data_IF_385636282175
#
_entry.id   IF_385636282175
#
_cell.length_a   1.000
_cell.length_b   1.000
_cell.length_c   1.000
_cell.angle_alpha   90.00
_cell.angle_beta   90.00
_cell.angle_gamma   90.00
#
_symmetry.space_group_name_H-M   'P 1'
#
loop_
_entity.id
_entity.type
_entity.pdbx_description
1 polymer ?
#
# COMPACT_ATOMS: atom_id res chain seq x y z
N UNK A 1 -4.35 -28.33 6.06
CA UNK A 1 -3.87 -27.40 5.23
C UNK A 1 -3.68 -26.28 5.56
N UNK A 2 -2.96 -25.12 5.80
CA UNK A 2 -3.02 -23.89 5.35
C UNK A 2 -3.83 -23.52 4.42
N UNK A 3 -5.11 -22.51 4.13
CA UNK A 3 -5.42 -22.37 2.86
C UNK A 3 -4.66 -21.53 1.59
N UNK A 4 -3.47 -20.85 2.65
CA UNK A 4 -2.59 -19.77 1.93
C UNK A 4 -0.86 -20.60 1.70
N UNK A 5 -0.96 -21.14 0.96
CA UNK A 5 0.18 -22.37 0.99
C UNK A 5 1.39 -20.67 0.66
N UNK A 6 2.29 -20.95 1.44
CA UNK A 6 3.43 -20.30 0.69
C UNK A 6 3.31 -18.56 1.15
N UNK A 7 2.43 -18.33 2.00
CA UNK A 7 2.26 -16.97 2.24
C UNK A 7 3.56 -16.02 3.11
N UNK A 8 3.85 -15.13 2.28
CA UNK A 8 4.84 -14.21 2.72
C UNK A 8 4.33 -12.87 2.61
N UNK A 9 4.98 -11.63 3.51
CA UNK A 9 5.06 -11.03 3.75
C UNK A 9 5.48 -10.03 2.55
N UNK A 10 4.42 -8.63 2.13
CA UNK A 10 4.85 -8.24 0.48
C UNK A 10 5.20 -6.76 0.98
N UNK A 11 3.79 -6.61 1.65
CA UNK A 11 3.98 -4.92 2.19
C UNK A 11 3.37 -4.61 2.94
N UNK A 12 3.47 -3.06 3.59
CA UNK A 12 2.59 -1.76 4.19
C UNK A 12 1.68 -0.91 3.50
N UNK A 13 0.82 -0.70 3.50
CA UNK A 13 0.26 0.27 2.76
C UNK A 13 -0.47 1.07 3.92
N UNK A 14 -0.26 2.44 3.77
CA UNK A 14 0.14 3.84 4.56
C UNK A 14 -0.93 4.99 3.61
N UNK A 15 -1.98 5.17 3.46
CA UNK A 15 -2.96 6.55 3.38
C UNK A 15 -2.08 7.86 3.88
N UNK A 16 -2.63 8.55 3.15
CA UNK A 16 -2.05 9.67 3.65
C UNK A 16 -2.42 11.17 2.68
N UNK A 17 -3.44 12.12 3.48
CA UNK A 17 -3.57 13.69 2.41
C UNK A 17 -2.29 14.25 2.17
N UNK A 18 -1.26 13.65 2.11
CA UNK A 18 0.33 13.95 1.70
C UNK A 18 1.22 12.99 1.34
N UNK A 19 1.05 12.28 0.16
CA UNK A 19 1.96 11.42 0.15
C UNK A 19 3.46 11.56 -0.43
N UNK A 20 3.31 13.19 -0.10
CA UNK A 20 5.04 13.30 -0.71
C UNK A 20 5.93 13.87 0.30
N UNK A 21 4.84 14.63 1.01
CA UNK A 21 5.71 14.61 2.48
C UNK A 21 6.44 13.67 3.48
N UNK A 22 4.95 12.68 3.01
CA UNK A 22 5.48 11.59 4.23
C UNK A 22 6.64 11.03 3.62
N UNK A 23 6.66 10.60 2.16
CA UNK A 23 7.99 9.59 1.27
C UNK A 23 8.71 10.18 1.74
N UNK A 24 9.24 11.37 1.86
CA UNK A 24 10.32 12.82 2.12
C UNK A 24 10.70 12.62 3.10
N UNK A 25 9.71 12.05 4.66
CA UNK A 25 10.16 11.44 5.71
C UNK A 25 11.03 10.53 5.74
N UNK A 26 10.15 9.44 4.98
CA UNK A 26 10.52 7.92 5.47
C UNK A 26 11.94 7.91 4.21
N UNK A 27 12.28 8.77 3.64
CA UNK A 27 13.43 8.60 2.30
C UNK A 27 14.89 8.97 3.39
N UNK A 28 14.27 10.67 3.73
CA UNK A 28 15.56 11.56 4.54
C UNK A 28 15.82 10.94 6.20
N UNK A 29 14.98 10.70 6.50
CA UNK A 29 15.05 10.16 7.99
C UNK A 29 15.06 8.07 8.36
N UNK A 30 14.43 7.96 7.85
CA UNK A 30 14.74 6.29 7.86
C UNK A 30 15.33 5.53 6.52
N UNK A 31 16.08 6.79 5.35
CA UNK A 31 16.81 5.94 4.45
C UNK A 31 16.26 4.68 3.30
N UNK A 32 14.72 5.10 2.95
CA UNK A 32 14.37 4.62 2.01
C UNK A 32 14.38 4.81 0.85
N UNK A 33 14.13 4.02 -0.63
CA UNK A 33 14.27 4.34 -1.69
C UNK A 33 13.23 4.24 -2.31
N UNK A 34 12.87 5.11 -3.17
CA UNK A 34 11.56 5.41 -4.09
C UNK A 34 11.70 4.41 -5.31
N UNK A 35 11.05 3.17 -5.41
CA UNK A 35 10.80 2.77 -6.47
C UNK A 35 9.43 2.77 -7.03
N UNK A 36 9.52 2.12 -8.65
CA UNK A 36 8.52 2.82 -9.40
C UNK A 36 7.08 1.75 -8.82
N UNK A 37 6.61 3.09 -9.50
CA UNK A 37 5.03 2.76 -8.94
C UNK A 37 3.96 2.36 -9.96
N UNK A 38 2.99 2.07 -10.08
CA UNK A 38 1.66 1.81 -11.17
C UNK A 38 1.74 3.48 -11.50
N UNK A 39 0.76 3.60 -12.73
CA UNK A 39 0.12 4.91 -12.79
C UNK A 39 -1.30 4.82 -12.78
N UNK A 40 -1.60 4.89 -11.59
CA UNK A 40 -3.27 4.88 -11.37
C UNK A 40 -4.11 6.52 -11.24
N UNK A 41 -5.29 6.18 -10.97
CA UNK A 41 -6.10 7.62 -10.42
C UNK A 41 -5.83 8.71 -9.99
N UNK A 42 -4.50 8.41 -8.77
CA UNK A 42 -4.91 8.68 -7.86
C UNK A 42 -3.38 8.78 -7.11
N UNK A 43 -2.94 9.53 -6.61
CA UNK A 43 -1.34 9.61 -5.79
C UNK A 43 -0.65 8.06 -5.34
N UNK A 44 0.47 7.63 -5.93
CA UNK A 44 1.05 6.18 -4.88
C UNK A 44 2.28 6.48 -5.16
N UNK A 45 3.09 6.04 -4.46
CA UNK A 45 4.53 6.11 -3.83
C UNK A 45 4.77 5.15 -3.03
N UNK A 46 5.54 4.36 -4.16
CA UNK A 46 6.85 3.01 -3.69
C UNK A 46 7.96 2.93 -2.52
N UNK A 47 8.10 2.79 -1.85
CA UNK A 47 9.15 2.76 -1.04
C UNK A 47 9.92 1.75 -0.56
N UNK A 48 11.31 1.35 -0.87
CA UNK A 48 11.58 0.02 -0.58
C UNK A 48 12.99 0.72 0.90
N UNK A 49 12.33 -0.11 1.78
CA UNK A 49 14.32 -0.47 2.73
C UNK A 49 14.30 -1.48 2.77
N UNK A 50 15.85 -1.95 2.81
CA UNK A 50 16.75 -3.12 2.20
C UNK A 50 16.60 -3.84 4.04
N UNK A 51 16.90 -5.22 4.22
CA UNK A 51 16.58 -5.91 2.58
C UNK A 51 15.20 -6.45 1.72
N UNK A 52 14.28 -6.13 2.33
CA UNK A 52 13.22 -6.54 1.84
C UNK A 52 11.80 -6.16 2.71
N UNK A 53 11.94 -4.65 3.27
CA UNK A 53 10.56 -4.10 3.32
C UNK A 53 10.30 -3.38 2.37
N UNK A 54 8.87 -3.23 1.86
CA UNK A 54 8.42 -2.20 1.14
C UNK A 54 6.99 -1.60 2.03
N UNK A 55 7.03 -0.42 2.09
CA UNK A 55 6.02 0.31 2.22
C UNK A 55 5.57 1.33 0.72
N UNK A 56 3.64 0.94 0.66
CA UNK A 56 3.43 1.57 -0.21
C UNK A 56 2.07 2.56 0.24
N UNK A 57 2.51 4.09 -0.13
CA UNK A 57 2.23 5.22 0.39
C UNK A 57 1.03 5.80 -0.48
N UNK A 58 0.03 5.62 -0.44
CA UNK A 58 -1.51 5.75 -0.95
C UNK A 58 -2.40 7.55 -0.82
N UNK A 59 -2.75 7.72 -2.05
CA UNK A 59 -3.56 8.88 -1.94
C UNK A 59 -4.75 8.53 -1.31
N UNK A 60 -5.27 8.97 -0.20
CA UNK A 60 -6.30 9.51 0.70
C UNK A 60 -7.39 10.10 -0.42
N UNK A 61 -9.20 8.90 -0.07
CA UNK A 61 -9.56 9.26 -0.58
C UNK A 61 -10.37 10.75 -0.09
N UNK A 62 -10.46 11.90 -0.74
CA UNK A 62 -11.10 12.97 -0.35
C UNK A 62 -12.62 13.31 0.52
N UNK A 63 -13.18 12.07 -0.24
CA UNK A 63 -14.25 11.79 -0.08
C UNK A 63 -14.51 11.10 1.51
N UNK A 64 -14.07 10.49 2.19
CA UNK A 64 -13.65 9.89 3.29
C UNK A 64 -13.52 11.17 4.48
N UNK A 65 -14.24 11.01 5.71
CA UNK A 65 -14.43 11.81 6.72
C UNK A 65 -13.81 11.16 7.99
N UNK A 66 -13.66 9.58 7.68
CA UNK A 66 -12.87 9.01 8.87
C UNK A 66 -11.61 9.30 9.15
N UNK A 67 -10.99 8.97 10.61
CA UNK A 67 -9.64 9.02 10.91
C UNK A 67 -9.09 7.83 10.51
N UNK A 68 -9.36 7.40 9.32
CA UNK A 68 -8.74 6.16 8.21
C UNK A 68 -9.74 5.82 7.44
N UNK A 69 -9.26 5.47 6.14
CA UNK A 69 -10.33 5.30 5.14
C UNK A 69 -11.11 3.92 5.32
N UNK A 70 -12.29 3.34 4.89
CA UNK A 70 -12.49 2.58 5.05
C UNK A 70 -11.79 1.24 4.64
N UNK A 71 -12.35 0.38 5.21
CA UNK A 71 -11.21 -0.80 5.81
C UNK A 71 -11.38 -2.27 5.23
N UNK A 72 -12.53 -1.83 4.15
CA UNK A 72 -13.26 -3.61 3.27
C UNK A 72 -12.82 -3.01 1.83
N UNK A 73 -12.00 -3.84 1.52
CA UNK A 73 -12.05 -4.40 -0.48
C UNK A 73 -13.85 -4.54 -0.52
N UNK A 74 -14.30 -3.58 -1.36
CA UNK A 74 -16.18 -4.19 -1.57
C UNK A 74 -16.05 -5.35 -2.56
N UNK A 75 -14.52 -6.00 -3.31
CA UNK A 75 -14.73 -6.74 -3.99
C UNK A 75 -13.87 -7.92 -3.56
N UNK A 76 -13.37 -9.33 -3.73
CA UNK A 76 -12.26 -10.10 -3.54
C UNK A 76 -11.83 -10.18 -5.30
N UNK A 77 -11.81 -9.59 -6.23
CA UNK A 77 -12.06 -9.45 -7.66
C UNK A 77 -10.51 -8.74 -7.94
N UNK A 78 -9.27 -8.94 -8.28
CA UNK A 78 -8.38 -8.13 -8.58
C UNK A 78 -9.01 -7.17 -10.11
N UNK A 79 -9.45 -5.96 -10.39
CA UNK A 79 -10.04 -5.27 -10.92
C UNK A 79 -8.99 -4.31 -10.12
N UNK A 80 -8.28 -3.90 -11.20
CA UNK A 80 -7.58 -2.14 -10.51
C UNK A 80 -8.70 -1.04 -10.17
N UNK A 81 -10.17 -0.91 -10.51
CA UNK A 81 -11.14 0.05 -10.24
C UNK A 81 -11.88 -0.57 -8.71
N UNK A 82 -11.56 -2.03 -8.09
CA UNK A 82 -11.78 -2.06 -6.84
C UNK A 82 -10.55 -1.88 -5.83
N UNK A 83 -9.05 -1.84 -6.13
CA UNK A 83 -8.34 -1.34 -5.33
C UNK A 83 -8.62 -0.62 -4.02
N UNK A 84 -8.79 -0.66 -3.09
CA UNK A 84 -9.19 0.20 -1.71
C UNK A 84 -7.74 1.09 -1.33
N UNK A 85 -8.18 2.07 -1.43
CA UNK A 85 -7.31 3.39 -1.06
C UNK A 85 -7.20 3.56 0.27
N UNK A 86 -7.27 2.45 1.36
CA UNK A 86 -6.90 2.05 2.72
C UNK A 86 -5.82 1.44 2.69
N UNK A 87 -5.56 1.45 4.66
CA UNK A 87 -4.75 1.07 5.13
C UNK A 87 -4.69 -0.61 5.47
N UNK A 88 -3.20 -1.08 4.93
CA UNK A 88 -3.96 -2.65 4.58
C UNK A 88 -2.14 -3.48 4.89
N UNK A 89 -2.51 -4.76 5.38
CA UNK A 89 -1.23 -5.44 5.10
C UNK A 89 -0.82 -6.70 3.83
N UNK A 90 -0.32 -7.07 2.86
CA UNK A 90 -0.46 -7.49 1.99
C UNK A 90 0.39 -8.91 1.85
N UNK A 91 -0.04 -9.75 1.51
CA UNK A 91 0.77 -11.02 2.25
C UNK A 91 1.12 -11.60 0.29
N UNK A 92 1.76 -11.96 -0.06
CA UNK A 92 1.60 -12.92 -1.64
C UNK A 92 1.89 -14.65 -0.85
N UNK A 93 0.94 -15.14 -1.75
CA UNK A 93 0.71 -16.84 -1.86
C UNK A 93 1.18 -17.15 -2.66
N UNK A 94 1.34 -18.43 -2.89
CA UNK A 94 1.40 -19.36 -4.42
C UNK A 94 0.84 -19.68 -4.80
N UNK A 95 -0.82 -19.95 -4.14
CA UNK A 95 -1.81 -20.23 -4.93
C UNK A 95 -3.27 -19.29 -4.74
N UNK A 96 -3.48 -18.26 -5.12
CA UNK A 96 -4.11 -17.18 -5.20
C UNK A 96 -4.87 -17.07 -6.69
#
# INVERSE_FOLDING_TARGET
MAAAKGACFNHVSRESTDTKRLAQFYQEILGFEEIESPKLEFNVIWLKLAPSFFLHLIERDPKTKLPEGPWSASSAVADPKSLPRGHHICFSVSNF
#
